data_IF_870048370837
#
_entry.id   IF_870048370837
#
_cell.length_a   1.000
_cell.length_b   1.000
_cell.length_c   1.000
_cell.angle_alpha   90.00
_cell.angle_beta   90.00
_cell.angle_gamma   90.00
#
_symmetry.space_group_name_H-M   'P 1'
#
loop_
_entity.id
_entity.type
_entity.pdbx_description
1 polymer ?
#
# COMPACT_ATOMS: atom_id res chain seq x y z
N UNK A 1 -12.86 -0.39 47.60
CA UNK A 1 -13.88 -0.21 46.36
C UNK A 1 -13.08 0.88 45.71
N UNK A 2 -11.86 1.58 45.91
CA UNK A 2 -11.03 2.01 44.89
C UNK A 2 -10.08 1.58 43.86
N UNK A 3 -9.51 0.68 44.29
CA UNK A 3 -8.61 -0.35 44.24
C UNK A 3 -9.36 -1.39 42.62
N UNK A 4 -10.25 -1.50 43.35
CA UNK A 4 -11.46 -2.09 42.03
C UNK A 4 -11.92 -1.25 40.62
N UNK A 5 -12.21 -0.60 41.24
CA UNK A 5 -12.43 0.67 39.97
C UNK A 5 -11.15 1.06 39.28
N UNK A 6 -10.16 1.38 39.83
CA UNK A 6 -8.29 1.73 38.66
C UNK A 6 -8.56 0.40 38.13
N UNK A 7 -8.33 -1.07 38.19
CA UNK A 7 -8.51 -2.15 38.41
C UNK A 7 -8.99 -2.39 36.33
N UNK A 8 -10.46 -2.23 37.17
CA UNK A 8 -11.45 -1.85 35.79
C UNK A 8 -11.12 -0.87 34.66
N UNK A 9 -10.89 -0.06 35.42
CA UNK A 9 -10.38 1.26 34.04
C UNK A 9 -8.84 0.57 33.62
N UNK A 10 -7.93 -0.07 33.60
CA UNK A 10 -7.45 -0.02 34.03
C UNK A 10 -7.36 -1.50 32.65
N UNK A 11 -8.15 -2.36 33.10
CA UNK A 11 -8.66 -3.23 32.01
C UNK A 11 -9.65 -3.01 30.67
N UNK A 12 -10.69 -2.06 30.72
CA UNK A 12 -10.79 -1.48 30.01
C UNK A 12 -10.31 -0.52 28.96
N UNK A 13 -9.08 -0.15 29.27
CA UNK A 13 -8.06 0.15 28.17
C UNK A 13 -7.29 -0.39 27.72
N UNK A 14 -7.37 -1.53 28.08
CA UNK A 14 -6.64 -3.30 27.50
C UNK A 14 -7.17 -3.93 26.70
N UNK A 15 -8.28 -3.15 26.42
CA UNK A 15 -9.56 -4.30 25.42
C UNK A 15 -10.41 -3.47 24.84
N UNK A 16 -9.70 -2.32 24.32
CA UNK A 16 -10.00 -1.77 23.24
C UNK A 16 -8.84 -1.69 21.91
N UNK A 17 -9.12 -2.65 21.18
CA UNK A 17 -8.04 -3.02 20.09
C UNK A 17 -8.30 -1.02 19.11
N UNK A 18 -7.53 -0.84 19.34
CA UNK A 18 -7.77 0.38 18.60
C UNK A 18 -7.24 0.34 16.73
N UNK A 19 -8.52 0.31 16.49
CA UNK A 19 -8.54 -0.19 14.49
C UNK A 19 -8.64 1.40 14.05
N UNK A 20 -7.60 1.40 13.54
CA UNK A 20 -7.38 2.52 12.28
C UNK A 20 -7.90 2.65 11.03
N UNK A 21 -8.25 3.37 10.29
CA UNK A 21 -8.61 3.43 8.75
C UNK A 21 -7.97 2.31 8.10
N UNK A 22 -8.05 2.17 7.26
CA UNK A 22 -7.16 1.53 5.58
C UNK A 22 -6.20 2.89 5.67
N UNK A 23 -5.12 3.06 4.89
CA UNK A 23 -4.11 3.62 5.14
C UNK A 23 -3.45 4.23 6.60
N UNK A 24 -3.91 3.65 7.54
CA UNK A 24 -3.46 4.20 9.01
C UNK A 24 -2.96 2.77 9.79
N UNK A 25 -1.96 3.00 10.66
CA UNK A 25 -1.11 2.29 11.75
C UNK A 25 -1.19 3.09 13.32
N UNK A 26 -1.05 2.31 14.24
CA UNK A 26 -1.07 2.49 15.30
C UNK A 26 0.04 2.90 15.62
N UNK A 27 0.49 3.83 16.34
CA UNK A 27 2.01 4.00 16.61
C UNK A 27 2.25 3.63 18.11
N UNK A 28 3.85 3.79 18.57
CA UNK A 28 4.09 3.90 19.82
C UNK A 28 3.15 4.28 20.99
N UNK A 29 2.51 5.33 20.77
CA UNK A 29 2.06 6.32 21.56
C UNK A 29 0.30 5.47 21.89
N UNK A 30 -0.05 4.72 20.80
CA UNK A 30 -1.57 4.60 21.00
C UNK A 30 -2.40 5.27 19.91
N UNK A 31 -1.60 6.21 18.91
CA UNK A 31 -2.06 7.30 18.45
C UNK A 31 -2.42 6.67 16.94
N UNK A 32 -3.36 6.16 15.76
CA UNK A 32 -3.63 6.14 14.56
C UNK A 32 -3.01 7.57 13.78
N UNK A 33 -1.79 6.87 12.72
CA UNK A 33 -0.81 7.70 11.98
C UNK A 33 -1.01 7.20 10.46
N UNK A 34 -0.99 8.17 9.94
CA UNK A 34 -0.90 7.26 8.09
C UNK A 34 0.33 6.80 7.43
N UNK A 35 0.05 6.07 6.94
CA UNK A 35 1.23 5.60 6.22
C UNK A 35 1.88 6.42 4.94
N UNK A 36 3.20 5.66 4.71
CA UNK A 36 3.98 6.45 3.72
C UNK A 36 3.10 6.95 2.65
N UNK A 37 3.85 7.70 1.59
CA UNK A 37 2.92 8.11 0.27
C UNK A 37 2.75 6.53 -0.47
N UNK A 38 1.30 6.42 -1.33
CA UNK A 38 1.45 5.19 -1.93
C UNK A 38 0.98 4.05 -1.69
N UNK A 39 1.00 4.21 0.13
CA UNK A 39 0.55 2.69 0.89
C UNK A 39 -0.89 3.04 1.31
N UNK A 40 -1.39 1.74 0.42
CA UNK A 40 -2.80 1.65 1.05
C UNK A 40 -2.94 0.79 2.40
N UNK A 41 -2.24 0.09 2.77
CA UNK A 41 -1.75 -0.15 4.32
C UNK A 41 -0.11 -0.59 4.65
N UNK A 42 0.26 0.10 6.08
CA UNK A 42 1.18 -0.37 6.49
C UNK A 42 1.27 -1.31 7.81
N UNK A 43 2.77 -1.86 8.05
CA UNK A 43 3.26 -2.20 8.88
C UNK A 43 2.88 -1.14 10.55
N UNK A 44 3.84 0.50 9.92
CA UNK A 44 4.04 1.35 10.42
C UNK A 44 4.79 2.23 9.40
N UNK A 45 5.22 3.79 9.83
CA UNK A 45 5.44 4.37 9.42
C UNK A 45 6.59 4.44 8.09
N UNK A 46 7.41 3.30 8.48
CA UNK A 46 8.78 3.11 6.80
C UNK A 46 8.41 1.66 6.26
N UNK A 47 7.67 0.70 6.62
CA UNK A 47 7.16 -0.18 5.79
C UNK A 47 5.67 -0.52 5.49
N UNK A 48 5.10 -1.17 4.46
CA UNK A 48 4.09 -1.12 3.75
C UNK A 48 3.74 -2.26 3.33
N UNK A 49 2.33 -2.78 3.38
CA UNK A 49 1.82 -3.49 3.52
C UNK A 49 1.34 -4.03 2.04
N UNK A 50 0.77 -2.95 1.64
CA UNK A 50 0.08 -3.14 0.25
C UNK A 50 -0.04 -1.59 0.01
N UNK A 51 0.74 -1.29 -1.49
CA UNK A 51 0.85 -0.53 -2.38
C UNK A 51 -0.71 0.17 -2.93
N UNK A 52 -0.77 1.18 -3.26
CA UNK A 52 -1.84 1.84 -4.46
C UNK A 52 -1.90 1.00 -5.59
N UNK A 53 -2.96 1.24 -6.37
CA UNK A 53 -3.08 0.60 -7.61
C UNK A 53 -1.60 1.81 -8.73
N UNK A 54 -0.92 0.92 -9.68
CA UNK A 54 0.01 2.12 -10.09
C UNK A 54 1.35 1.56 -9.42
N UNK A 55 1.32 1.14 -8.49
CA UNK A 55 2.91 1.07 -7.63
C UNK A 55 2.82 -0.69 -6.76
N UNK A 56 3.71 -1.06 -7.26
CA UNK A 56 4.70 -2.45 -6.51
C UNK A 56 5.01 -2.33 -5.23
N UNK A 57 5.00 -3.23 -4.12
CA UNK A 57 5.82 -3.34 -2.92
C UNK A 57 7.47 -4.10 -3.56
N UNK A 58 8.38 -3.18 -3.01
CA UNK A 58 9.56 -3.25 -3.08
C UNK A 58 10.26 -3.46 -1.95
N UNK A 59 11.19 -4.46 -1.39
CA UNK A 59 12.31 -3.84 0.09
C UNK A 59 13.26 -3.07 -0.89
N UNK A 60 13.38 -2.06 -0.30
CA UNK A 60 14.48 -1.34 0.22
C UNK A 60 15.49 -1.66 0.56
N UNK A 61 17.20 -0.90 0.53
CA UNK A 61 18.21 -1.34 1.25
C UNK A 61 18.44 -1.67 2.57
N UNK A 62 17.80 -1.27 3.65
CA UNK A 62 17.20 -1.10 4.88
C UNK A 62 16.36 -2.00 5.39
N UNK A 63 15.79 -3.03 4.25
CA UNK A 63 14.63 -3.81 4.52
C UNK A 63 13.45 -3.89 4.72
N UNK A 64 12.89 -2.61 4.49
CA UNK A 64 11.47 -2.08 4.83
C UNK A 64 11.08 -2.23 3.57
N UNK A 65 9.57 -2.55 3.54
CA UNK A 65 8.92 -2.68 1.99
C UNK A 65 8.45 -1.41 1.85
N UNK A 66 8.73 -0.11 0.71
CA UNK A 66 8.26 0.50 -0.16
C UNK A 66 7.02 0.53 -1.56
N UNK A 67 6.38 1.50 -1.90
CA UNK A 67 5.90 1.24 -3.29
C UNK A 67 6.69 2.01 -4.34
N UNK A 68 7.30 1.34 -5.07
CA UNK A 68 7.30 1.80 -6.43
C UNK A 68 6.50 2.06 -7.54
N UNK A 69 6.52 3.21 -8.13
CA UNK A 69 5.75 3.58 -9.36
C UNK A 69 6.30 2.41 -10.43
N UNK A 70 4.80 1.87 -10.66
CA UNK A 70 4.95 1.47 -12.04
C UNK A 70 5.85 2.02 -13.27
N UNK A 71 5.62 1.43 -14.76
CA UNK A 71 5.54 2.09 -15.81
C UNK A 71 4.23 2.79 -16.24
N UNK A 72 4.25 3.71 -17.09
CA UNK A 72 3.00 4.83 -17.65
C UNK A 72 1.90 3.62 -17.81
N UNK A 73 1.23 4.05 -17.66
CA UNK A 73 -0.50 3.28 -17.87
C UNK A 73 -0.32 1.58 -17.38
N UNK A 74 0.11 1.33 -16.38
CA UNK A 74 0.39 0.28 -15.75
C UNK A 74 -0.39 0.22 -14.48
N UNK A 75 -1.55 -0.62 -14.33
CA UNK A 75 -1.95 -1.00 -13.43
C UNK A 75 -1.41 -1.53 -12.23
N UNK A 76 -0.74 -2.33 -12.51
CA UNK A 76 0.01 -3.76 -12.13
C UNK A 76 1.08 -3.78 -12.46
N UNK A 77 1.99 -4.21 -11.48
CA UNK A 77 3.75 -4.63 -12.31
C UNK A 77 4.34 -5.06 -11.42
N UNK A 78 5.40 -6.22 -11.71
CA UNK A 78 5.94 -6.93 -11.18
C UNK A 78 7.75 -6.80 -11.29
N UNK A 79 8.25 -6.51 -10.70
CA UNK A 79 9.60 -6.83 -10.87
C UNK A 79 9.92 -5.39 -11.92
N UNK A 80 9.13 -4.17 -11.84
CA UNK A 80 8.60 -2.99 -12.33
C UNK A 80 8.34 -3.36 -14.30
N UNK A 81 8.14 -4.97 -14.46
CA UNK A 81 7.62 -5.54 -15.75
C UNK A 81 5.96 -5.40 -15.18
N UNK A 82 4.93 -4.78 -16.06
CA UNK A 82 4.04 -4.43 -16.16
C UNK A 82 3.27 -5.72 -16.64
N UNK A 83 2.33 -6.05 -15.66
CA UNK A 83 1.05 -7.48 -15.82
C UNK A 83 0.31 -7.29 -16.08
N UNK A 84 -0.67 -5.82 -15.73
CA UNK A 84 -1.86 -5.45 -16.05
C UNK A 84 -1.73 -3.79 -16.59
N UNK A 85 -2.44 -3.31 -17.40
CA UNK A 85 -2.46 -2.02 -17.84
C UNK A 85 -3.60 -1.52 -17.19
N UNK A 86 -3.73 -0.33 -18.10
CA UNK A 86 -5.29 0.64 -17.63
C UNK A 86 -5.98 0.14 -18.90
N UNK A 87 -7.01 0.73 -18.87
CA UNK A 87 -7.93 0.26 -20.31
C UNK A 87 -7.55 1.21 -21.35
N UNK A 88 -7.72 0.74 -22.27
CA UNK A 88 -7.33 1.41 -24.18
C UNK A 88 -5.78 1.21 -24.19
N UNK A 89 -5.33 0.66 -23.34
CA UNK A 89 -3.57 0.16 -23.44
C UNK A 89 -3.77 -1.53 -23.52
N UNK A 90 -2.10 -2.07 -23.99
CA UNK A 90 -1.70 -3.38 -24.01
C UNK A 90 -0.60 -3.53 -24.01
N UNK A 91 -0.12 -4.85 -23.18
CA UNK A 91 0.96 -5.03 -22.73
C UNK A 91 1.64 -5.83 -24.10
N UNK A 92 2.59 -5.11 -23.78
CA UNK A 92 4.26 -5.36 -25.30
C UNK A 92 4.89 -5.01 -24.98
N UNK A 93 6.20 -5.79 -24.61
CA UNK A 93 7.59 -5.91 -24.53
C UNK A 93 7.26 -5.62 -22.77
N UNK A 94 6.06 -5.90 -22.42
CA UNK A 94 6.70 -5.90 -20.53
C UNK A 94 6.31 -3.78 -20.17
N UNK A 95 5.71 -3.60 -21.23
CA UNK A 95 5.68 -2.00 -21.13
C UNK A 95 3.86 -2.13 -21.57
N UNK A 96 3.32 -1.08 -21.58
CA UNK A 96 1.82 -0.47 -21.95
C UNK A 96 1.92 0.54 -22.92
N UNK A 97 1.39 -0.39 -24.60
CA UNK A 97 1.49 0.71 -25.53
C UNK A 97 -0.02 0.85 -25.00
N UNK A 98 -0.60 2.38 -26.09
CA UNK A 98 -1.60 2.38 -26.67
C UNK A 98 -2.68 1.33 -27.40
N UNK A 99 -3.55 0.81 -27.61
CA UNK A 99 -4.31 -0.15 -28.60
C UNK A 99 -4.52 0.48 -29.89
N UNK A 100 -4.98 1.77 -30.18
CA UNK A 100 -4.88 2.84 -30.74
C UNK A 100 -3.86 2.90 -32.09
N UNK A 101 -2.68 2.49 -31.17
CA UNK A 101 -1.21 2.72 -31.62
C UNK A 101 -0.68 1.38 -32.31
N UNK A 102 -1.07 0.63 -31.92
CA UNK A 102 -1.04 -1.01 -32.21
C UNK A 102 -1.64 -1.32 -33.89
N UNK A 103 -2.77 -0.72 -33.39
CA UNK A 103 -3.88 -0.96 -34.89
C UNK A 103 -3.03 -0.34 -36.18
N UNK A 104 -2.59 0.75 -35.95
CA UNK A 104 -1.71 1.38 -36.82
C UNK A 104 -0.49 1.15 -37.58
N UNK A 105 0.35 -0.21 -36.74
CA UNK A 105 1.59 -0.85 -37.08
C UNK A 105 1.50 -2.11 -38.19
N UNK A 106 -0.12 -2.45 -37.96
CA UNK A 106 -0.36 -3.68 -38.28
C UNK A 106 -0.80 -3.69 -39.82
N UNK A 107 -1.04 -2.70 -40.24
CA UNK A 107 -1.69 -2.08 -41.43
C UNK A 107 -0.18 -1.34 -42.17
#
# INVERSE_FOLDING_TARGET
MMKVFICIILFISLTYAVSCLDNQYVSITGECQYCSSHCSSCFDADSCQRCEFGYELRKDKSGNFNCNKCGSHCALCSMGVCTQCEDDYAIKDGECEEVSLLLYKIN
#
